data_IF_818820547226
#
_entry.id   IF_818820547226
#
_cell.length_a   1.000
_cell.length_b   1.000
_cell.length_c   1.000
_cell.angle_alpha   90.00
_cell.angle_beta   90.00
_cell.angle_gamma   90.00
#
_symmetry.space_group_name_H-M   'P 1'
#
loop_
_entity.id
_entity.type
_entity.pdbx_description
1 polymer ?
#
# COMPACT_ATOMS: atom_id res chain seq x y z
N UNK A 1 1.43 6.19 -48.95
CA UNK A 1 1.96 6.66 -47.18
C UNK A 1 0.35 7.61 -46.43
N UNK A 2 -0.20 7.62 -47.28
CA UNK A 2 -1.64 8.55 -46.52
C UNK A 2 -2.11 6.98 -45.85
N UNK A 3 -2.41 5.86 -46.96
CA UNK A 3 -3.49 4.88 -46.33
C UNK A 3 -2.68 4.30 -45.11
N UNK A 4 -1.39 4.36 -44.94
CA UNK A 4 -0.65 3.86 -43.61
C UNK A 4 -0.81 4.71 -42.41
N UNK A 5 -0.70 6.14 -42.41
CA UNK A 5 -1.54 7.30 -41.57
C UNK A 5 -3.09 7.21 -41.33
N UNK A 6 -3.61 6.88 -42.28
CA UNK A 6 -5.32 6.24 -42.01
C UNK A 6 -5.37 5.42 -41.43
N UNK A 7 -4.79 3.96 -41.27
CA UNK A 7 -4.95 3.19 -40.61
C UNK A 7 -4.50 3.22 -39.13
N UNK A 8 -3.46 3.98 -38.76
CA UNK A 8 -2.54 4.24 -37.63
C UNK A 8 -3.42 5.13 -36.39
N UNK A 9 -3.85 6.30 -37.44
CA UNK A 9 -5.21 7.12 -37.01
C UNK A 9 -6.16 6.34 -36.33
N UNK A 10 -6.77 5.47 -36.99
CA UNK A 10 -8.44 4.03 -36.83
C UNK A 10 -7.69 3.47 -35.75
N UNK A 11 -6.37 2.67 -35.47
CA UNK A 11 -5.89 2.09 -34.40
C UNK A 11 -5.68 2.77 -33.36
N UNK A 12 -5.50 4.07 -33.17
CA UNK A 12 -5.37 5.25 -32.12
C UNK A 12 -6.31 5.67 -31.71
N UNK A 13 -7.70 5.41 -32.61
CA UNK A 13 -9.25 6.05 -32.12
C UNK A 13 -9.62 5.02 -31.77
N UNK A 14 -9.26 3.62 -31.88
CA UNK A 14 -10.21 2.07 -31.44
C UNK A 14 -9.37 2.01 -29.81
N UNK A 15 -7.92 1.89 -29.80
CA UNK A 15 -7.36 1.92 -28.41
C UNK A 15 -7.64 2.99 -27.37
N UNK A 16 -8.25 4.60 -28.10
CA UNK A 16 -8.88 5.10 -26.86
C UNK A 16 -9.96 5.05 -26.77
N UNK A 17 -10.86 4.33 -27.62
CA UNK A 17 -12.26 4.11 -27.27
C UNK A 17 -12.25 2.73 -26.28
N UNK A 18 -11.58 1.76 -26.73
CA UNK A 18 -11.41 0.56 -25.52
C UNK A 18 -10.89 1.31 -24.12
N UNK A 19 -9.87 2.09 -23.62
CA UNK A 19 -9.41 2.47 -22.96
C UNK A 19 -10.38 3.30 -21.84
N UNK A 20 -11.02 4.37 -22.82
CA UNK A 20 -12.41 4.83 -22.38
C UNK A 20 -13.45 4.31 -21.66
N UNK A 21 -13.28 2.78 -22.07
CA UNK A 21 -14.42 2.11 -21.78
C UNK A 21 -14.18 1.23 -20.84
N UNK A 22 -13.03 1.01 -21.05
CA UNK A 22 -12.49 0.24 -19.67
C UNK A 22 -13.11 0.75 -18.16
N UNK A 23 -11.90 2.21 -18.57
CA UNK A 23 -12.41 3.55 -17.12
C UNK A 23 -13.78 3.79 -16.78
N UNK A 24 -14.51 4.07 -17.95
CA UNK A 24 -16.29 3.81 -17.80
C UNK A 24 -16.50 2.74 -16.88
N UNK A 25 -16.22 1.25 -17.31
CA UNK A 25 -16.71 0.19 -16.39
C UNK A 25 -16.13 0.19 -15.37
N UNK A 26 -14.96 0.44 -14.66
CA UNK A 26 -14.21 0.81 -13.42
C UNK A 26 -14.72 1.83 -12.69
N UNK A 27 -15.29 2.49 -13.31
CA UNK A 27 -15.67 3.44 -12.50
C UNK A 27 -17.22 3.48 -11.90
N UNK A 28 -18.02 2.48 -13.07
CA UNK A 28 -19.18 2.02 -12.63
C UNK A 28 -19.27 0.80 -11.50
N UNK A 29 -17.99 -0.05 -11.86
CA UNK A 29 -18.12 -0.78 -11.15
C UNK A 29 -17.84 -0.56 -9.07
N UNK A 30 -17.12 0.56 -9.35
CA UNK A 30 -16.73 1.52 -7.96
C UNK A 30 -17.44 2.10 -7.35
N UNK A 31 -18.77 2.70 -8.27
CA UNK A 31 -19.80 3.36 -7.95
C UNK A 31 -20.62 2.19 -7.69
N UNK A 32 -21.29 1.01 -7.98
CA UNK A 32 -22.03 -0.01 -7.09
C UNK A 32 -21.27 -0.53 -5.91
N UNK A 33 -20.26 -0.87 -5.75
CA UNK A 33 -19.35 -1.15 -4.74
C UNK A 33 -19.75 0.06 -3.61
N UNK A 34 -19.45 1.31 -4.02
CA UNK A 34 -20.09 1.72 -2.92
C UNK A 34 -21.66 2.01 -2.44
N UNK A 35 -22.52 2.27 -3.86
CA UNK A 35 -23.34 1.64 -3.31
C UNK A 35 -24.45 1.42 -2.49
N UNK A 36 -23.48 0.06 -2.31
CA UNK A 36 -24.13 -1.54 -2.17
C UNK A 36 -23.50 -1.18 -0.46
N UNK A 37 -22.07 -0.61 -0.05
CA UNK A 37 -21.62 -0.10 0.84
C UNK A 37 -22.69 0.47 1.82
N UNK A 38 -22.57 1.77 1.00
CA UNK A 38 -23.92 2.94 1.53
C UNK A 38 -25.31 2.58 2.04
N UNK A 39 -25.51 0.96 1.66
CA UNK A 39 -26.68 0.57 1.59
C UNK A 39 -26.35 -0.12 2.89
N UNK A 40 -25.37 -1.29 3.16
CA UNK A 40 -25.30 -1.99 4.53
C UNK A 40 -25.00 -0.49 5.44
N UNK A 41 -24.33 0.33 5.26
CA UNK A 41 -24.40 1.05 6.69
C UNK A 41 -25.29 1.61 7.13
N UNK A 42 -26.13 2.19 6.39
CA UNK A 42 -27.48 2.58 5.93
C UNK A 42 -28.31 1.88 6.76
N UNK A 43 -28.69 0.38 6.89
CA UNK A 43 -29.06 -0.59 7.05
C UNK A 43 -29.06 -0.67 8.57
N UNK A 44 -27.65 -0.96 9.05
CA UNK A 44 -26.98 -1.10 9.99
C UNK A 44 -27.26 -0.16 11.38
N UNK A 45 -26.99 1.05 10.65
CA UNK A 45 -27.34 2.70 11.47
C UNK A 45 -29.33 2.44 11.78
N UNK A 46 -30.10 2.53 10.47
CA UNK A 46 -31.61 2.19 11.17
C UNK A 46 -31.59 0.96 11.86
N UNK A 47 -31.48 0.20 11.82
CA UNK A 47 -31.27 -1.14 13.04
C UNK A 47 -30.89 -0.30 14.58
N UNK A 48 -29.96 0.45 14.46
CA UNK A 48 -28.86 0.81 15.52
C UNK A 48 -30.39 1.96 16.32
N UNK A 49 -30.56 2.62 15.25
CA UNK A 49 -32.12 3.74 15.50
C UNK A 49 -32.93 3.16 16.61
N UNK A 50 -33.46 1.76 16.03
CA UNK A 50 -34.47 0.97 15.72
C UNK A 50 -34.31 0.66 17.71
N UNK A 51 -33.04 -0.08 18.07
CA UNK A 51 -32.61 -0.41 19.56
C UNK A 51 -32.63 0.82 20.28
N UNK A 52 -32.41 1.95 19.56
CA UNK A 52 -32.09 3.25 20.66
C UNK A 52 -33.58 3.48 21.11
N UNK A 53 -34.85 3.24 19.96
CA UNK A 53 -35.98 3.67 20.31
C UNK A 53 -36.78 3.06 21.03
N UNK A 54 -36.76 1.61 20.93
CA UNK A 54 -37.38 -0.04 21.26
C UNK A 54 -36.90 0.21 23.08
N UNK A 55 -35.62 0.79 23.43
CA UNK A 55 -34.86 0.76 24.25
C UNK A 55 -35.49 2.48 25.57
N UNK A 56 -35.54 3.07 24.88
CA UNK A 56 -36.46 4.68 25.05
C UNK A 56 -38.21 4.47 25.20
N UNK A 57 -38.86 3.58 24.52
CA UNK A 57 -40.24 2.72 24.47
C UNK A 57 -39.96 2.28 26.18
N UNK A 58 -38.97 0.94 26.40
CA UNK A 58 -39.23 0.43 27.38
C UNK A 58 -38.56 1.34 28.55
N UNK A 59 -37.79 2.05 28.60
CA UNK A 59 -37.98 2.98 29.63
C UNK A 59 -39.03 4.06 30.22
N UNK A 60 -39.72 4.56 29.18
CA UNK A 60 -40.94 5.51 29.30
C UNK A 60 -41.93 4.36 29.88
N UNK A 61 -41.38 3.39 29.28
CA UNK A 61 -42.85 2.27 29.94
C UNK A 61 -42.53 2.12 31.76
N UNK A 62 -41.06 1.54 31.65
CA UNK A 62 -40.87 1.38 32.94
C UNK A 62 -40.60 3.12 33.87
N UNK A 63 -40.61 4.05 33.25
CA UNK A 63 -41.10 5.23 33.90
C UNK A 63 -42.45 5.24 34.60
N UNK A 64 -43.29 5.39 33.84
CA UNK A 64 -44.90 5.41 33.47
C UNK A 64 -45.48 4.44 34.64
N UNK A 65 -44.74 3.14 35.14
CA UNK A 65 -44.89 1.80 35.95
C UNK A 65 -44.47 2.56 37.25
N UNK A 66 -43.49 2.85 37.48
CA UNK A 66 -42.81 3.29 38.56
C UNK A 66 -43.56 4.92 38.76
N UNK A 67 -44.17 5.68 38.11
CA UNK A 67 -44.53 6.67 38.49
C UNK A 67 -46.13 6.71 38.80
N UNK A 68 -47.02 5.69 38.26
CA UNK A 68 -48.42 5.13 38.90
C UNK A 68 -48.22 5.02 40.54
N UNK A 69 -48.29 5.96 41.18
CA UNK A 69 -48.75 5.49 42.52
C UNK A 69 -49.46 4.19 42.70
N UNK A 70 -48.81 3.23 43.49
CA UNK A 70 -49.23 2.23 43.87
C UNK A 70 -50.91 2.31 43.93
N UNK A 71 -51.79 1.70 43.18
CA UNK A 71 -53.15 1.64 43.80
C UNK A 71 -53.27 0.49 44.80
N UNK A 72 -53.17 0.67 45.63
CA UNK A 72 -53.42 -0.36 46.77
C UNK A 72 -54.58 -1.49 46.13
N UNK A 73 -53.93 -2.92 46.39
CA UNK A 73 -54.52 -3.64 45.24
C UNK A 73 -56.10 -3.78 45.91
N UNK A 74 -57.02 -3.48 44.80
CA UNK A 74 -58.04 -4.01 44.56
C UNK A 74 -58.29 -5.10 43.43
N UNK A 75 -58.76 -5.86 44.26
CA UNK A 75 -59.23 -7.01 43.26
C UNK A 75 -60.40 -6.45 42.35
N UNK A 76 -60.42 -6.34 41.01
CA UNK A 76 -61.12 -6.18 40.08
C UNK A 76 -62.51 -7.67 39.84
N UNK A 77 -63.39 -7.80 40.46
CA UNK A 77 -63.97 -8.17 39.44
C UNK A 77 -64.23 -7.78 38.12
N UNK A 78 -64.44 -8.14 37.48
CA UNK A 78 -65.13 -7.88 35.92
C UNK A 78 -66.81 -7.83 36.35
N UNK A 79 -67.75 -7.11 35.76
CA UNK A 79 -68.95 -6.76 35.65
C UNK A 79 -69.29 -6.01 36.69
N UNK A 80 -70.01 -5.53 36.54
CA UNK A 80 -71.26 -4.79 37.08
C UNK A 80 -71.73 -3.14 36.10
N UNK A 81 -71.90 -3.32 35.22
CA UNK A 81 -72.99 -1.79 34.74
C UNK A 81 -74.21 -1.77 35.71
N UNK A 82 -74.82 -0.97 35.91
CA UNK A 82 -75.30 -0.79 36.71
C UNK A 82 -76.39 -1.07 38.23
N UNK A 83 -76.45 0.14 38.85
CA UNK A 83 -77.28 -0.02 40.10
C UNK A 83 -76.37 0.12 41.88
N UNK A 84 -75.86 1.34 41.70
CA UNK A 84 -76.20 1.99 43.12
C UNK A 84 -75.56 3.29 43.27
N UNK A 85 -76.79 4.28 43.38
CA UNK A 85 -76.95 5.45 44.06
C UNK A 85 -77.13 5.37 45.44
N UNK A 86 -77.10 4.35 46.18
CA UNK A 86 -77.22 4.65 47.62
C UNK A 86 -76.29 3.72 48.99
N UNK A 87 -75.37 3.27 48.02
CA UNK A 87 -74.24 2.41 48.65
C UNK A 87 -72.81 3.02 48.77
N UNK A 88 -73.08 4.08 48.02
CA UNK A 88 -71.45 4.76 47.76
C UNK A 88 -71.34 5.82 49.30
N UNK A 89 -72.24 6.27 49.67
CA UNK A 89 -71.96 7.41 50.56
C UNK A 89 -71.84 6.46 51.79
N UNK A 90 -72.38 5.38 52.23
CA UNK A 90 -71.76 4.34 53.37
C UNK A 90 -70.34 4.05 53.61
N UNK A 91 -69.91 3.32 52.30
CA UNK A 91 -68.92 2.81 51.58
C UNK A 91 -67.81 3.88 52.28
N UNK A 92 -67.48 5.10 51.20
CA UNK A 92 -66.88 6.31 51.68
C UNK A 92 -66.69 6.80 53.42
N UNK A 93 -67.80 6.42 54.07
CA UNK A 93 -67.99 6.76 55.51
C UNK A 93 -66.77 5.96 56.07
N UNK A 94 -66.89 4.62 56.12
CA UNK A 94 -66.75 3.58 56.63
C UNK A 94 -64.77 3.59 55.95
N UNK A 95 -64.48 3.82 54.87
CA UNK A 95 -63.37 4.62 54.39
C UNK A 95 -62.33 5.63 54.98
N UNK A 96 -63.08 6.79 55.53
CA UNK A 96 -62.54 7.61 55.90
C UNK A 96 -62.36 7.22 58.01
N UNK A 97 -63.56 6.17 58.26
CA UNK A 97 -63.60 6.07 59.81
C UNK A 97 -61.88 5.21 59.64
N UNK A 98 -61.98 4.25 59.03
CA UNK A 98 -60.77 2.75 58.46
C UNK A 98 -59.82 3.70 58.72
N UNK A 99 -59.75 5.10 57.95
CA UNK A 99 -58.41 6.02 57.77
C UNK A 99 -58.16 7.04 59.25
N UNK A 100 -59.12 7.19 59.31
CA UNK A 100 -58.85 7.85 60.89
C UNK A 100 -58.63 7.14 61.81
N UNK A 101 -58.99 5.65 62.05
CA UNK A 101 -58.57 4.55 63.13
C UNK A 101 -57.20 4.35 62.84
N UNK A 102 -56.15 4.29 61.77
CA UNK A 102 -55.58 3.98 60.96
C UNK A 102 -54.38 4.99 61.38
N UNK A 103 -54.62 6.35 61.34
CA UNK A 103 -53.79 7.56 61.80
C UNK A 103 -53.83 7.04 63.06
N UNK A 104 -54.69 7.21 63.64
CA UNK A 104 -55.12 7.21 65.10
C UNK A 104 -53.97 6.06 66.17
N UNK A 105 -53.78 5.12 65.34
CA UNK A 105 -52.58 3.89 65.72
C UNK A 105 -51.66 4.25 65.71
N UNK A 106 -51.32 5.02 64.35
CA UNK A 106 -49.81 5.53 63.73
C UNK A 106 -49.25 6.49 64.93
N UNK A 107 -50.21 7.26 65.27
CA UNK A 107 -50.16 8.53 66.37
C UNK A 107 -49.62 7.92 67.58
N UNK A 108 -50.54 6.87 68.29
CA UNK A 108 -50.28 6.31 69.57
C UNK A 108 -48.94 5.37 69.25
N UNK A 109 -48.75 5.15 68.19
CA UNK A 109 -47.18 4.49 68.29
C UNK A 109 -45.97 5.43 68.05
N UNK A 110 -46.12 6.63 67.36
CA UNK A 110 -45.31 7.85 67.66
C UNK A 110 -45.32 7.71 69.05
N UNK A 111 -46.34 8.71 69.73
CA UNK A 111 -46.58 8.75 71.12
C UNK A 111 -45.61 8.03 72.26
N UNK A 112 -45.62 6.29 71.72
CA UNK A 112 -45.02 5.95 72.44
C UNK A 112 -43.24 5.19 72.02
N UNK A 113 -43.18 6.09 71.00
CA UNK A 113 -41.92 5.65 70.73
C UNK A 113 -41.08 6.99 70.93
N UNK A 114 -41.58 8.31 71.27
CA UNK A 114 -41.44 9.79 71.19
C UNK A 114 -41.43 10.00 72.86
N UNK A 115 -42.60 9.35 73.49
CA UNK A 115 -42.59 9.85 74.77
C UNK A 115 -43.23 11.28 74.98
N UNK A 116 -43.30 12.11 74.36
CA UNK A 116 -44.16 13.43 74.05
C UNK A 116 -45.70 13.26 74.51
N UNK A 117 -46.28 13.90 75.33
CA UNK A 117 -47.92 13.85 75.45
C UNK A 117 -48.38 15.47 74.79
N UNK A 118 -47.99 15.77 74.30
CA UNK A 118 -48.51 17.00 73.41
C UNK A 118 -48.27 16.81 72.10
N UNK A 119 -50.10 17.19 71.57
CA UNK A 119 -49.89 16.89 69.80
C UNK A 119 -49.39 17.66 69.42
N UNK A 120 -49.47 19.01 69.35
CA UNK A 120 -49.12 20.25 68.73
C UNK A 120 -47.48 20.30 68.78
N UNK A 121 -46.70 19.77 70.17
CA UNK A 121 -45.31 19.92 70.08
C UNK A 121 -44.78 18.55 68.96
N UNK A 122 -45.33 17.53 69.12
CA UNK A 122 -45.21 16.36 68.28
C UNK A 122 -45.08 16.34 66.96
N UNK A 123 -46.20 17.06 66.55
CA UNK A 123 -46.43 17.45 64.93
C UNK A 123 -45.48 18.53 64.66
N UNK A 124 -44.99 19.76 65.61
CA UNK A 124 -43.75 20.23 64.83
C UNK A 124 -42.95 19.70 64.88
N UNK A 125 -42.08 18.77 65.77
CA UNK A 125 -40.85 17.88 65.93
C UNK A 125 -41.23 17.26 64.62
N UNK A 126 -41.91 16.52 64.16
CA UNK A 126 -42.19 15.83 63.46
C UNK A 126 -42.24 16.62 61.85
N UNK A 127 -42.46 17.25 61.49
CA UNK A 127 -42.40 18.28 60.45
C UNK A 127 -40.55 18.51 60.42
N UNK A 128 -40.34 19.57 61.16
CA UNK A 128 -38.62 19.80 61.29
C UNK A 128 -37.60 18.46 60.88
N UNK A 129 -38.28 17.10 61.73
CA UNK A 129 -37.12 16.30 61.45
C UNK A 129 -37.70 15.85 59.87
N UNK A 130 -38.81 16.00 59.32
CA UNK A 130 -39.45 15.78 57.94
C UNK A 130 -38.23 16.51 57.01
N UNK A 131 -38.50 17.96 56.97
CA UNK A 131 -37.93 18.50 56.57
C UNK A 131 -36.10 18.95 56.34
N UNK A 132 -35.61 18.63 57.69
CA UNK A 132 -34.22 17.87 57.78
C UNK A 132 -34.14 17.00 56.76
N UNK A 133 -34.83 15.98 56.67
CA UNK A 133 -34.62 14.45 56.08
C UNK A 133 -34.61 14.95 54.85
N UNK A 134 -36.09 15.44 54.61
CA UNK A 134 -36.52 15.94 53.16
C UNK A 134 -34.88 16.77 52.48
N UNK A 135 -34.39 17.95 53.11
CA UNK A 135 -33.09 18.34 52.54
C UNK A 135 -32.09 17.42 52.07
N UNK A 136 -31.60 16.41 53.32
CA UNK A 136 -30.18 15.67 53.43
C UNK A 136 -30.58 14.51 51.68
N UNK A 137 -31.95 14.12 51.80
CA UNK A 137 -32.60 13.06 50.91
C UNK A 137 -32.15 13.95 49.20
N UNK A 138 -32.73 15.46 49.39
CA UNK A 138 -32.18 16.36 48.20
C UNK A 138 -31.17 16.31 48.00
N UNK A 139 -30.21 16.76 49.41
CA UNK A 139 -28.73 16.83 48.61
C UNK A 139 -28.09 15.84 48.18
N UNK A 140 -28.19 14.37 48.87
CA UNK A 140 -27.93 13.10 48.52
C UNK A 140 -27.92 12.67 47.14
N UNK A 141 -29.42 13.17 46.56
CA UNK A 141 -29.94 12.95 45.08
C UNK A 141 -29.06 14.02 44.44
N UNK A 142 -28.76 15.24 44.90
CA UNK A 142 -27.86 15.78 44.11
C UNK A 142 -26.22 15.29 43.86
N UNK A 143 -25.79 14.96 44.99
CA UNK A 143 -24.52 14.37 45.35
C UNK A 143 -24.50 13.03 44.30
N UNK A 144 -25.35 12.22 44.06
CA UNK A 144 -25.51 11.39 42.95
C UNK A 144 -25.44 11.76 41.98
N UNK A 145 -26.14 12.64 41.41
CA UNK A 145 -26.10 13.43 40.08
C UNK A 145 -24.96 13.87 39.81
N UNK A 146 -24.16 14.74 40.20
CA UNK A 146 -22.98 14.98 40.42
C UNK A 146 -21.65 13.81 40.29
N UNK A 147 -22.24 13.05 40.81
CA UNK A 147 -21.23 11.66 40.82
C UNK A 147 -21.35 10.96 39.43
N UNK A 148 -22.20 10.70 39.55
CA UNK A 148 -22.83 10.71 37.71
C UNK A 148 -22.66 11.11 36.54
N UNK A 149 -22.86 12.52 36.94
CA UNK A 149 -21.92 13.56 35.95
C UNK A 149 -20.35 13.31 35.41
N UNK A 150 -19.29 13.33 36.80
CA UNK A 150 -17.99 13.30 37.26
C UNK A 150 -17.48 11.62 36.30
N UNK A 151 -18.76 10.81 36.57
CA UNK A 151 -18.34 9.42 36.57
C UNK A 151 -18.45 9.64 34.49
N UNK A 152 -19.39 10.38 34.26
CA UNK A 152 -19.53 10.46 32.56
C UNK A 152 -18.40 10.95 31.95
N UNK A 153 -17.69 12.15 32.77
CA UNK A 153 -16.38 12.93 32.25
C UNK A 153 -15.54 12.01 32.36
N UNK A 154 -15.06 11.26 32.91
CA UNK A 154 -14.43 10.22 33.15
C UNK A 154 -14.53 9.18 32.89
N UNK A 155 -15.59 8.47 31.95
CA UNK A 155 -15.67 7.68 30.64
C UNK A 155 -15.11 8.58 29.38
N UNK A 156 -16.02 9.74 29.28
CA UNK A 156 -15.41 10.50 28.07
C UNK A 156 -13.68 10.97 27.86
N UNK A 157 -13.58 11.44 28.92
CA UNK A 157 -11.65 11.20 28.78
C UNK A 157 -11.19 10.11 28.98
N UNK A 158 -11.90 8.93 29.45
CA UNK A 158 -10.55 8.06 28.67
C UNK A 158 -11.33 7.12 27.80
N UNK A 159 -12.01 7.48 27.15
CA UNK A 159 -11.96 7.52 25.87
C UNK A 159 -11.55 8.09 24.69
N UNK A 160 -11.55 9.72 24.96
CA UNK A 160 -10.71 10.26 24.15
C UNK A 160 -9.52 9.71 24.57
N UNK A 161 -8.43 9.61 25.48
CA UNK A 161 -7.23 9.05 25.78
C UNK A 161 -6.74 7.60 25.05
N UNK A 162 -7.97 6.92 24.70
CA UNK A 162 -7.73 5.82 24.28
C UNK A 162 -7.44 5.65 22.49
N UNK A 163 -8.53 6.46 21.65
CA UNK A 163 -8.85 7.70 20.48
C UNK A 163 -7.03 7.96 20.18
N UNK A 164 -6.64 8.62 21.29
CA UNK A 164 -5.38 9.38 21.07
C UNK A 164 -4.42 8.34 21.01
N UNK A 165 -4.19 7.39 22.06
CA UNK A 165 -3.01 5.97 22.03
C UNK A 165 -3.46 5.68 20.44
N UNK A 166 -4.19 5.05 20.23
CA UNK A 166 -4.23 4.44 19.19
C UNK A 166 -4.00 5.67 17.67
N UNK A 167 -4.66 7.20 17.58
CA UNK A 167 -3.89 7.46 16.46
C UNK A 167 -2.68 7.82 16.70
N UNK A 168 -1.43 7.58 17.58
CA UNK A 168 -0.70 7.46 17.84
C UNK A 168 0.54 6.49 17.60
N UNK A 169 0.09 5.21 17.31
CA UNK A 169 0.44 3.96 16.93
C UNK A 169 0.59 3.46 15.76
N UNK A 170 -0.74 4.88 15.21
CA UNK A 170 -1.36 4.51 13.60
C UNK A 170 -0.07 5.33 13.01
N UNK A 171 -0.15 6.50 13.51
CA UNK A 171 1.26 7.42 12.62
C UNK A 171 2.61 6.82 13.10
N UNK A 172 2.29 6.16 14.33
CA UNK A 172 4.00 5.88 14.93
C UNK A 172 4.36 4.75 13.15
N UNK A 173 3.41 3.46 13.49
CA UNK A 173 3.71 2.36 12.24
C UNK A 173 3.60 3.17 10.73
N UNK A 174 3.18 4.30 10.32
CA UNK A 174 3.44 5.29 8.69
C UNK A 174 4.43 5.62 9.03
N UNK A 175 4.95 6.24 10.23
CA UNK A 175 6.22 6.94 10.49
C UNK A 175 7.37 5.74 10.18
N UNK A 176 7.40 4.81 10.96
CA UNK A 176 8.34 3.91 10.13
C UNK A 176 8.25 2.73 9.48
N UNK A 177 7.14 2.72 8.65
CA UNK A 177 6.79 2.64 7.15
C UNK A 177 7.79 3.23 6.18
N UNK A 178 7.71 4.89 6.08
CA UNK A 178 8.33 5.89 5.70
C UNK A 178 9.79 5.64 6.11
N UNK A 179 10.33 5.59 7.04
CA UNK A 179 11.64 5.06 7.15
C UNK A 179 12.71 4.03 6.96
N UNK A 180 11.92 2.90 6.88
CA UNK A 180 12.17 1.91 6.32
C UNK A 180 12.36 1.78 4.66
N UNK A 181 10.91 2.79 4.02
CA UNK A 181 11.05 2.87 2.89
C UNK A 181 12.38 3.95 2.14
N UNK A 182 12.35 4.77 2.90
CA UNK A 182 13.58 5.86 2.86
C UNK A 182 14.89 5.18 3.20
N UNK A 183 15.31 3.92 4.40
CA UNK A 183 16.62 3.22 4.50
C UNK A 183 16.50 2.20 3.24
N UNK A 184 15.90 1.99 2.70
CA UNK A 184 15.97 0.70 1.95
C UNK A 184 16.14 1.59 0.23
N UNK A 185 15.78 2.86 -0.08
CA UNK A 185 16.50 3.81 -1.11
C UNK A 185 17.37 4.28 -1.16
N UNK A 186 17.72 4.45 0.23
CA UNK A 186 19.40 4.53 0.60
C UNK A 186 20.58 3.80 0.34
N UNK A 187 19.71 2.92 0.48
CA UNK A 187 20.47 1.36 0.59
C UNK A 187 21.12 1.00 -0.84
N UNK A 188 19.71 1.04 -1.50
CA UNK A 188 20.08 1.01 -3.11
C UNK A 188 20.74 1.84 -3.86
N UNK A 189 20.50 3.29 -3.49
CA UNK A 189 21.39 4.43 -4.28
C UNK A 189 22.93 4.10 -3.95
N UNK A 190 23.22 3.82 -2.60
CA UNK A 190 24.52 3.52 -1.71
C UNK A 190 25.01 2.05 -3.18
N UNK A 191 24.20 1.26 -3.26
CA UNK A 191 24.85 0.21 -3.59
C UNK A 191 24.83 0.18 -5.40
N UNK A 192 24.16 1.75 -6.05
CA UNK A 192 24.47 1.92 -7.35
C UNK A 192 25.66 2.68 -7.57
N UNK A 193 25.57 3.81 -6.41
CA UNK A 193 27.12 4.37 -6.20
C UNK A 193 28.12 3.83 -6.17
N UNK A 194 28.40 2.26 -5.42
CA UNK A 194 29.77 1.95 -5.48
C UNK A 194 29.91 1.14 -6.48
N UNK A 195 28.95 0.71 -7.01
CA UNK A 195 29.53 -0.18 -8.40
C UNK A 195 29.72 0.82 -9.84
N UNK A 196 28.81 1.83 -9.81
CA UNK A 196 29.32 2.93 -10.29
C UNK A 196 30.98 3.27 -10.06
N UNK A 197 31.40 3.46 -8.85
CA UNK A 197 32.57 4.22 -8.19
C UNK A 197 34.02 3.04 -8.47
N UNK A 198 33.47 1.46 -8.38
CA UNK A 198 34.18 0.61 -8.97
C UNK A 198 34.23 0.24 -10.68
N UNK A 199 33.66 0.64 -11.00
CA UNK A 199 33.30 1.00 -12.70
C UNK A 199 34.28 1.87 -13.20
N UNK A 200 34.45 3.12 -12.76
CA UNK A 200 35.21 4.27 -12.95
C UNK A 200 37.19 3.70 -12.24
N UNK A 201 37.10 3.06 -11.47
CA UNK A 201 38.15 2.91 -11.20
C UNK A 201 38.65 1.99 -12.21
N UNK A 202 38.12 1.23 -12.77
CA UNK A 202 38.06 -0.17 -13.36
C UNK A 202 38.75 0.52 -14.93
N UNK A 203 37.78 1.72 -15.56
CA UNK A 203 38.04 2.22 -16.75
C UNK A 203 39.59 2.91 -16.62
N UNK A 204 39.39 3.85 -15.29
CA UNK A 204 40.24 4.82 -15.46
C UNK A 204 42.19 3.99 -15.03
N UNK A 205 42.08 2.67 -14.98
CA UNK A 205 43.08 1.65 -14.87
C UNK A 205 43.51 1.56 -16.38
N UNK A 206 42.45 1.49 -16.98
CA UNK A 206 42.77 1.04 -18.62
C UNK A 206 43.14 2.43 -19.21
N UNK A 207 42.55 3.64 -18.55
CA UNK A 207 42.90 4.59 -19.61
C UNK A 207 44.36 4.81 -18.70
N UNK A 208 44.85 4.54 -17.83
CA UNK A 208 46.47 4.75 -17.22
C UNK A 208 47.28 3.45 -18.02
N UNK A 209 46.51 2.85 -18.48
CA UNK A 209 47.49 1.68 -19.03
C UNK A 209 47.75 2.42 -20.97
N UNK A 210 46.93 2.65 -20.92
CA UNK A 210 46.50 3.24 -22.42
C UNK A 210 47.73 4.71 -22.30
N UNK A 211 47.44 5.54 -21.88
CA UNK A 211 48.56 6.76 -21.62
C UNK A 211 49.97 6.11 -21.49
N UNK A 212 49.88 5.17 -20.91
CA UNK A 212 51.40 4.42 -20.91
C UNK A 212 51.82 4.21 -21.92
N UNK A 213 50.98 3.48 -22.57
CA UNK A 213 51.20 2.14 -23.74
C UNK A 213 51.27 3.37 -25.18
N UNK A 214 50.58 4.75 -25.16
CA UNK A 214 51.15 5.54 -25.98
C UNK A 214 52.08 6.70 -25.75
N UNK A 215 52.39 6.61 -25.19
CA UNK A 215 53.88 7.58 -24.59
C UNK A 215 54.91 6.45 -25.10
N UNK A 216 54.73 5.25 -24.71
CA UNK A 216 56.09 4.23 -25.03
C UNK A 216 56.11 4.07 -26.82
N UNK A 217 54.88 4.18 -27.32
CA UNK A 217 54.68 4.03 -28.73
C UNK A 217 55.34 5.64 -29.37
N UNK A 218 54.95 6.40 -28.51
CA UNK A 218 55.28 7.77 -29.46
C UNK A 218 57.08 7.50 -29.30
N UNK A 219 57.47 7.31 -27.94
CA UNK A 219 58.67 7.01 -27.97
C UNK A 219 59.64 6.28 -28.90
N UNK A 220 59.16 5.33 -29.22
CA UNK A 220 59.68 4.07 -29.91
C UNK A 220 59.55 4.63 -31.25
N UNK A 221 58.48 5.34 -31.83
CA UNK A 221 58.13 5.31 -33.24
C UNK A 221 58.80 7.08 -33.62
N UNK A 222 59.72 7.60 -32.57
CA UNK A 222 60.46 8.63 -32.94
C UNK A 222 59.64 9.78 -33.24
N UNK A 223 58.27 10.04 -32.78
CA UNK A 223 57.62 11.34 -33.28
C UNK A 223 57.71 12.15 -32.25
N UNK A 224 58.32 13.65 -33.34
CA UNK A 224 58.65 14.63 -32.61
C UNK A 224 58.01 15.72 -31.98
N UNK A 225 58.31 15.46 -30.85
CA UNK A 225 57.68 16.07 -29.58
C UNK A 225 57.41 18.20 -29.48
N UNK A 226 58.67 18.04 -30.40
CA UNK A 226 58.45 19.55 -30.68
C UNK A 226 57.37 20.37 -31.30
N UNK A 227 56.04 19.28 -32.45
CA UNK A 227 54.84 19.83 -33.11
C UNK A 227 54.02 20.13 -31.87
N UNK A 228 54.12 18.86 -30.34
CA UNK A 228 52.96 19.13 -29.94
C UNK A 228 53.59 20.01 -28.64
N UNK A 229 54.47 20.37 -28.45
CA UNK A 229 55.09 21.60 -27.15
C UNK A 229 54.60 22.68 -28.23
N UNK A 230 55.26 22.70 -28.77
CA UNK A 230 53.97 24.34 -29.70
C UNK A 230 52.67 24.63 -29.91
N UNK A 231 51.83 22.87 -30.10
CA UNK A 231 50.38 23.05 -29.97
C UNK A 231 49.21 23.26 -28.60
N UNK A 232 50.07 22.46 -28.08
CA UNK A 232 50.01 22.20 -25.83
C UNK A 232 50.40 22.94 -25.28
N UNK A 233 51.19 23.93 -25.21
CA UNK A 233 52.57 24.64 -24.72
C UNK A 233 53.21 23.76 -23.54
N UNK A 234 53.88 24.29 -22.75
CA UNK A 234 55.09 23.16 -22.25
C UNK A 234 53.98 22.52 -21.28
N UNK A 235 53.00 21.58 -21.06
CA UNK A 235 52.13 20.82 -21.01
C UNK A 235 53.13 19.03 -21.04
N UNK A 236 53.79 19.36 -19.67
CA UNK A 236 54.50 17.99 -20.19
C UNK A 236 53.88 16.64 -19.49
N UNK A 237 52.99 15.72 -20.75
CA UNK A 237 52.18 14.58 -20.11
C UNK A 237 51.34 14.33 -20.80
N UNK A 238 51.16 13.40 -21.52
CA UNK A 238 50.01 12.59 -22.11
C UNK A 238 48.56 12.90 -20.75
N UNK A 239 47.49 13.70 -21.40
CA UNK A 239 46.37 13.81 -20.07
C UNK A 239 45.35 13.35 -21.25
N UNK A 240 44.31 13.03 -20.43
CA UNK A 240 42.80 12.72 -21.03
C UNK A 240 42.64 13.07 -21.98
N UNK A 241 42.51 14.42 -21.63
CA UNK A 241 42.48 15.58 -23.40
C UNK A 241 43.15 15.25 -24.42
N UNK A 242 44.81 15.07 -23.79
CA UNK A 242 45.41 15.13 -24.97
C UNK A 242 46.17 13.68 -26.28
N UNK A 243 45.61 12.49 -25.23
CA UNK A 243 45.47 11.12 -25.63
C UNK A 243 45.37 11.23 -27.61
N UNK A 244 44.38 11.89 -27.73
CA UNK A 244 43.79 11.83 -29.00
C UNK A 244 44.57 11.84 -30.18
N UNK A 245 45.35 13.53 -29.57
CA UNK A 245 46.20 14.28 -30.42
C UNK A 245 47.58 13.63 -30.56
N UNK A 246 47.92 13.19 -29.12
CA UNK A 246 49.13 12.36 -29.26
C UNK A 246 48.60 10.84 -30.20
N UNK A 247 47.45 9.96 -29.91
CA UNK A 247 47.80 9.07 -30.89
C UNK A 247 47.50 9.41 -32.63
N UNK A 248 46.90 10.43 -32.94
CA UNK A 248 46.53 11.14 -34.42
C UNK A 248 48.39 11.05 -34.41
N UNK A 249 49.13 11.68 -34.50
CA UNK A 249 50.18 12.10 -34.76
C UNK A 249 51.42 10.82 -34.56
N UNK A 250 50.88 9.62 -33.62
CA UNK A 250 51.56 8.26 -33.88
C UNK A 250 50.93 7.70 -35.13
N UNK A 251 49.70 7.91 -35.44
CA UNK A 251 49.29 7.63 -36.96
C UNK A 251 49.84 7.79 -38.44
N UNK A 252 50.25 9.52 -37.64
CA UNK A 252 50.81 9.69 -39.34
C UNK A 252 52.01 9.50 -39.82
N UNK A 253 52.75 9.25 -38.29
CA UNK A 253 54.71 9.51 -38.57
C UNK A 253 54.20 7.47 -38.71
N UNK A 254 53.21 6.29 -38.22
CA UNK A 254 53.15 5.24 -38.92
C UNK A 254 53.01 5.02 -39.88
N UNK A 255 52.06 5.52 -40.82
CA UNK A 255 51.65 5.89 -42.30
C UNK A 255 52.63 6.46 -42.95
N UNK A 256 53.42 7.62 -42.25
CA UNK A 256 54.69 8.03 -43.07
C UNK A 256 55.47 6.44 -43.41
N UNK A 257 55.98 6.03 -41.75
CA UNK A 257 56.84 4.81 -42.10
C UNK A 257 56.35 3.39 -42.95
N UNK A 258 55.48 3.39 -43.14
CA UNK A 258 54.58 2.02 -43.81
C UNK A 258 54.72 2.64 -45.40
N UNK A 259 54.37 3.66 -45.62
CA UNK A 259 54.52 4.62 -46.95
C UNK A 259 56.51 4.38 -47.69
N UNK A 260 57.52 4.73 -46.53
CA UNK A 260 58.68 4.06 -46.94
C UNK A 260 59.02 2.65 -47.25
N UNK A 261 58.59 1.95 -46.54
CA UNK A 261 58.35 0.54 -46.25
C UNK A 261 57.57 -0.13 -47.49
N UNK A 262 56.62 0.55 -48.03
CA UNK A 262 56.60 -0.37 -48.97
C UNK A 262 57.06 0.38 -50.25
N UNK A 263 57.48 1.60 -50.45
CA UNK A 263 58.37 2.16 -51.50
C UNK A 263 59.97 1.57 -51.42
N UNK A 264 60.26 0.69 -50.27
CA UNK A 264 61.42 0.05 -50.41
C UNK A 264 61.04 -1.42 -50.51
N UNK A 265 60.29 -2.12 -49.88
CA UNK A 265 60.11 -3.24 -50.92
C UNK A 265 59.68 -3.39 -52.55
N UNK A 266 59.43 -2.19 -52.93
CA UNK A 266 58.76 -2.15 -54.52
C UNK A 266 60.26 -2.24 -55.06
N UNK A 267 61.37 -1.36 -54.31
CA UNK A 267 62.59 -1.48 -54.61
C UNK A 267 63.38 -2.51 -54.91
N UNK A 268 63.24 -3.62 -53.78
CA UNK A 268 63.47 -5.25 -53.84
C UNK A 268 63.64 -6.15 -55.05
N UNK A 269 64.45 -5.80 -55.95
CA UNK A 269 64.84 -6.92 -57.16
C UNK A 269 64.84 -8.04 -57.20
N UNK A 270 64.87 -8.68 -55.87
CA UNK A 270 64.92 -10.04 -55.72
C UNK A 270 63.56 -10.92 -55.32
N UNK A 271 62.78 -10.10 -55.19
CA UNK A 271 61.08 -10.57 -54.76
C UNK A 271 60.14 -9.97 -56.13
N UNK A 272 59.14 -10.94 -55.80
CA UNK A 272 58.63 -10.40 -57.34
C UNK A 272 57.20 -9.62 -56.42
N UNK A 273 57.39 -8.29 -57.18
CA UNK A 273 56.06 -7.27 -56.91
C UNK A 273 54.87 -7.92 -57.04
N UNK A 274 54.21 -8.26 -55.61
CA UNK A 274 52.68 -8.24 -55.59
C UNK A 274 51.94 -6.78 -55.11
N UNK A 275 51.04 -6.52 -55.87
CA UNK A 275 50.61 -5.44 -55.75
C UNK A 275 49.64 -5.22 -54.72
N UNK A 276 48.97 -6.71 -54.53
CA UNK A 276 48.08 -6.82 -53.23
C UNK A 276 49.08 -7.01 -51.80
N UNK A 277 50.09 -7.71 -51.69
CA UNK A 277 51.05 -7.47 -50.69
C UNK A 277 51.15 -6.11 -50.75
N UNK A 278 51.90 -5.43 -51.47
CA UNK A 278 51.92 -3.48 -51.83
C UNK A 278 51.00 -3.05 -50.81
N UNK A 279 49.77 -3.44 -51.00
CA UNK A 279 48.26 -2.42 -50.83
C UNK A 279 48.21 -3.22 -49.26
N UNK A 280 48.81 -4.22 -49.21
CA UNK A 280 48.00 -4.58 -47.42
C UNK A 280 49.18 -4.20 -46.56
N UNK A 281 49.93 -3.73 -46.51
CA UNK A 281 51.74 -3.08 -46.15
C UNK A 281 51.11 -2.07 -46.14
N UNK A 282 50.75 -0.86 -47.12
CA UNK A 282 50.54 0.18 -46.79
C UNK A 282 48.99 0.75 -45.99
N UNK A 283 48.02 -0.22 -46.11
CA UNK A 283 47.22 0.35 -45.13
C UNK A 283 47.09 -0.79 -43.68
N UNK A 284 48.65 -0.96 -43.44
CA UNK A 284 49.05 -1.51 -42.05
C UNK A 284 48.27 -2.78 -41.22
N UNK A 285 47.88 -3.53 -42.48
CA UNK A 285 47.26 -5.11 -42.69
C UNK A 285 48.54 -6.45 -42.37
N UNK A 286 48.41 -6.79 -41.21
CA UNK A 286 49.07 -8.02 -41.81
C UNK A 286 48.37 -8.93 -42.95
N UNK A 287 49.00 -9.82 -43.93
CA UNK A 287 48.71 -11.03 -44.69
C UNK A 287 48.16 -12.26 -43.84
N UNK A 288 49.04 -12.29 -42.64
CA UNK A 288 48.40 -13.15 -41.46
C UNK A 288 47.04 -13.38 -40.77
N UNK A 289 46.48 -14.10 -40.89
CA UNK A 289 45.22 -14.32 -40.19
C UNK A 289 43.77 -12.93 -41.23
N UNK A 290 43.15 -14.09 -41.98
CA UNK A 290 41.87 -13.17 -42.06
C UNK A 290 41.40 -13.05 -40.69
N UNK A 291 41.34 -11.29 -40.76
CA UNK A 291 40.15 -10.88 -39.47
C UNK A 291 38.88 -12.03 -39.86
N UNK A 292 38.42 -12.67 -39.41
CA UNK A 292 37.41 -12.92 -39.05
C UNK A 292 36.25 -12.35 -39.08
N UNK A 293 35.40 -12.42 -39.94
CA UNK A 293 34.15 -11.62 -40.16
C UNK A 293 33.75 -11.19 -39.44
N UNK A 294 33.78 -9.95 -38.62
CA UNK A 294 33.41 -8.87 -37.43
C UNK A 294 31.85 -9.18 -37.82
N UNK A 295 31.37 -10.30 -36.67
CA UNK A 295 29.81 -10.91 -36.59
C UNK A 295 29.22 -9.59 -35.67
N UNK A 296 29.28 -8.32 -36.18
CA UNK A 296 28.43 -7.32 -35.19
C UNK A 296 27.21 -7.69 -35.50
N UNK A 297 27.16 -8.58 -34.07
CA UNK A 297 25.79 -8.94 -34.24
C UNK A 297 25.09 -7.33 -33.97
N UNK A 298 23.71 -6.80 -34.89
CA UNK A 298 22.82 -5.40 -34.20
C UNK A 298 22.37 -5.81 -33.26
N UNK A 299 22.35 -4.85 -31.90
CA UNK A 299 21.87 -5.01 -30.48
C UNK A 299 20.62 -5.61 -31.26
N UNK A 300 20.51 -6.96 -30.84
CA UNK A 300 19.03 -7.55 -30.40
C UNK A 300 18.81 -7.09 -28.73
N UNK A 301 17.67 -5.86 -29.59
CA UNK A 301 16.11 -5.10 -28.58
C UNK A 301 15.52 -6.93 -28.19
N UNK A 302 16.17 -7.66 -27.20
CA UNK A 302 15.64 -8.94 -26.88
C UNK A 302 16.66 -9.02 -25.58
N UNK A 303 16.87 -8.65 -24.35
CA UNK A 303 16.67 -9.26 -22.99
C UNK A 303 17.84 -10.53 -23.23
N UNK A 304 18.97 -10.05 -22.35
CA UNK A 304 19.80 -10.93 -21.97
C UNK A 304 19.30 -11.51 -20.15
N UNK A 305 19.49 -12.57 -19.99
CA UNK A 305 19.47 -12.56 -18.20
C UNK A 305 18.00 -11.61 -17.75
N UNK A 306 16.86 -13.40 -17.33
CA UNK A 306 16.55 -13.71 -16.40
C UNK A 306 16.10 -15.58 -16.35
N UNK A 307 16.69 -15.87 -15.93
CA UNK A 307 15.76 -17.98 -15.63
C UNK A 307 14.60 -17.05 -15.50
N UNK A 308 13.65 -17.26 -16.13
CA UNK A 308 11.76 -17.80 -15.82
C UNK A 308 11.48 -18.38 -17.27
N UNK A 309 11.45 -19.64 -17.37
CA UNK A 309 10.67 -20.30 -17.87
C UNK A 309 9.03 -19.65 -18.10
N UNK A 310 8.63 -19.61 -18.44
CA UNK A 310 7.10 -19.10 -19.17
C UNK A 310 7.07 -18.32 -20.80
N UNK A 311 6.94 -19.63 -21.64
CA UNK A 311 6.38 -19.53 -22.68
C UNK A 311 5.12 -18.75 -22.90
N UNK A 312 5.58 -17.15 -23.35
CA UNK A 312 4.07 -16.35 -23.93
C UNK A 312 3.91 -16.59 -25.41
N UNK A 313 2.66 -17.67 -25.43
CA UNK A 313 2.73 -17.35 -27.18
C UNK A 313 2.01 -16.52 -27.52
N UNK A 314 2.86 -14.75 -28.01
CA UNK A 314 2.94 -13.94 -28.57
C UNK A 314 3.07 -14.28 -30.10
N UNK A 315 2.19 -14.69 -31.22
CA UNK A 315 1.96 -14.38 -32.58
C UNK A 315 0.82 -15.46 -33.18
N UNK A 316 -0.18 -15.16 -32.73
CA UNK A 316 -0.98 -15.05 -33.79
C UNK A 316 -2.69 -14.90 -33.09
N UNK A 317 -3.12 -13.64 -33.94
CA UNK A 317 -4.31 -13.82 -34.22
C UNK A 317 -5.41 -13.43 -32.74
N UNK A 318 -5.31 -11.50 -32.68
CA UNK A 318 -6.59 -11.22 -32.09
C UNK A 318 -7.86 -11.12 -32.20
N UNK A 319 -8.16 -12.51 -32.40
CA UNK A 319 -9.88 -12.59 -31.98
C UNK A 319 -10.51 -13.51 -30.78
N UNK A 320 -11.60 -12.99 -30.24
CA UNK A 320 -11.75 -13.54 -29.18
C UNK A 320 -11.98 -15.32 -29.72
N UNK A 321 -11.24 -16.25 -29.32
CA UNK A 321 -11.27 -17.54 -29.23
C UNK A 321 -12.78 -17.93 -29.28
N UNK A 322 -13.14 -18.95 -30.13
CA UNK A 322 -14.86 -19.52 -29.80
C UNK A 322 -14.47 -20.74 -28.83
N UNK A 323 -15.78 -20.89 -27.61
CA UNK A 323 -16.08 -21.95 -26.90
C UNK A 323 -14.98 -23.55 -27.31
N UNK A 324 -15.09 -23.76 -28.38
CA UNK A 324 -14.43 -25.02 -28.75
C UNK A 324 -12.97 -24.91 -29.16
N UNK A 325 -12.31 -23.71 -30.04
CA UNK A 325 -10.82 -23.23 -29.23
C UNK A 325 -10.44 -23.60 -28.16
N UNK A 326 -10.90 -22.69 -27.29
CA UNK A 326 -10.53 -22.62 -26.01
C UNK A 326 -10.21 -24.26 -25.53
N UNK A 327 -11.34 -25.17 -25.59
CA UNK A 327 -11.35 -26.23 -25.18
C UNK A 327 -10.32 -27.15 -26.10
N UNK A 328 -10.25 -27.18 -27.09
CA UNK A 328 -9.14 -27.70 -27.65
C UNK A 328 -7.71 -27.27 -27.26
N UNK A 329 -7.21 -26.20 -26.80
CA UNK A 329 -6.16 -25.40 -26.04
C UNK A 329 -5.76 -25.70 -24.64
N UNK A 330 -6.67 -25.98 -23.77
CA UNK A 330 -6.77 -26.61 -22.44
C UNK A 330 -6.16 -28.32 -22.99
N UNK A 331 -7.21 -28.84 -23.67
CA UNK A 331 -6.61 -30.47 -23.98
C UNK A 331 -5.83 -30.18 -24.72
N UNK A 332 -4.95 -29.89 -25.28
CA UNK A 332 -3.49 -29.64 -25.45
C UNK A 332 -2.52 -29.07 -24.81
N UNK A 333 -2.62 -28.53 -24.01
CA UNK A 333 -2.17 -27.95 -22.37
C UNK A 333 -1.62 -29.10 -21.58
N UNK A 334 -2.77 -29.87 -21.58
CA UNK A 334 -3.25 -31.16 -20.24
C UNK A 334 -2.25 -32.57 -21.22
N UNK A 335 -2.60 -32.77 -22.50
CA UNK A 335 -1.51 -33.66 -22.60
C UNK A 335 -0.47 -33.31 -22.81
N UNK A 336 0.32 -32.03 -23.23
CA UNK A 336 1.48 -31.70 -22.92
C UNK A 336 2.34 -31.80 -21.66
N UNK A 337 1.33 -31.88 -20.82
CA UNK A 337 1.70 -31.44 -18.89
C UNK A 337 1.68 -33.53 -18.43
N UNK A 338 0.80 -33.81 -19.41
CA UNK A 338 1.19 -35.83 -19.08
C UNK A 338 2.10 -35.99 -19.36
N UNK A 339 2.53 -35.96 -20.67
CA UNK A 339 3.47 -36.36 -21.35
C UNK A 339 5.43 -35.87 -20.65
N UNK A 340 5.08 -34.40 -20.15
CA UNK A 340 6.38 -34.24 -19.07
C UNK A 340 6.31 -35.34 -17.71
N UNK A 341 4.51 -35.53 -17.21
CA UNK A 341 4.74 -36.34 -16.33
C UNK A 341 5.31 -37.54 -16.46
N UNK A 342 4.74 -38.35 -17.20
CA UNK A 342 5.54 -39.18 -18.60
C UNK A 342 7.17 -39.30 -18.22
N UNK A 343 7.61 -38.44 -18.73
CA UNK A 343 8.55 -38.32 -18.74
C UNK A 343 9.94 -38.29 -17.76
N UNK A 344 9.28 -37.27 -16.49
CA UNK A 344 9.98 -37.34 -15.45
C UNK A 344 9.73 -38.35 -14.48
N UNK A 345 8.95 -39.44 -14.97
CA UNK A 345 9.11 -41.32 -14.67
C UNK A 345 9.58 -41.66 -14.57
N UNK A 346 9.93 -41.61 -16.29
CA UNK A 346 10.94 -42.65 -16.81
C UNK A 346 12.27 -42.07 -16.52
N UNK A 347 12.58 -40.71 -16.22
CA UNK A 347 14.32 -40.53 -15.40
C UNK A 347 14.21 -41.44 -13.97
N UNK A 348 13.07 -41.59 -13.26
CA UNK A 348 13.88 -41.96 -12.13
C UNK A 348 14.09 -43.04 -11.99
N UNK A 349 13.98 -44.34 -13.02
CA UNK A 349 14.65 -45.57 -13.47
C UNK A 349 15.35 -45.94 -14.13
N UNK A 350 16.14 -45.37 -13.69
CA UNK A 350 17.86 -45.85 -14.50
C UNK A 350 18.77 -46.61 -13.84
N UNK A 351 19.03 -47.68 -13.51
CA UNK A 351 20.01 -48.01 -12.78
C UNK A 351 21.38 -47.99 -12.83
N UNK A 352 21.98 -47.18 -12.28
CA UNK A 352 23.67 -47.16 -12.50
C UNK A 352 24.41 -48.54 -12.82
N UNK A 353 24.57 -48.86 -14.04
CA UNK A 353 25.45 -50.21 -13.90
C UNK A 353 26.67 -49.36 -14.33
N UNK A 354 27.75 -49.56 -13.16
CA UNK A 354 28.57 -49.32 -12.24
C UNK A 354 29.41 -50.25 -13.57
N UNK A 355 30.80 -49.51 -14.85
CA UNK A 355 32.21 -50.10 -15.00
C UNK A 355 32.78 -49.39 -14.72
#
# INVERSE_FOLDING_TARGET
QETRKEVGAVIDMSTAAYDARDDAQTKMVQLKEKAEKDLVLHAAEMKELQRVIDHDRKLKEFMAIKTQERPSEEIRPYSTRKREDEGSAKRQKETKEERAETFEAAFQQIRAATGEEDLEVLVNTFIEVEDRNFALFSYINEQNTEIERVQEEIAALQAEIAGFRQREQELQWEQQRVRQQMERQQQEASNQAAGYEERVKAVNKILEQLKTGTESLFTKIGCNRSILDDMLGSSCGITDTTIMQYLGLIEQRTNQLLSIQSYLTSKDYDRPYDPREAAVLLLGQKLEGAMQPLYIEPPTTGNNDDDSELESPGTEEERPLTQAELRERIMKGVIRKEEKALKKGFQSYRPQLKH
#
